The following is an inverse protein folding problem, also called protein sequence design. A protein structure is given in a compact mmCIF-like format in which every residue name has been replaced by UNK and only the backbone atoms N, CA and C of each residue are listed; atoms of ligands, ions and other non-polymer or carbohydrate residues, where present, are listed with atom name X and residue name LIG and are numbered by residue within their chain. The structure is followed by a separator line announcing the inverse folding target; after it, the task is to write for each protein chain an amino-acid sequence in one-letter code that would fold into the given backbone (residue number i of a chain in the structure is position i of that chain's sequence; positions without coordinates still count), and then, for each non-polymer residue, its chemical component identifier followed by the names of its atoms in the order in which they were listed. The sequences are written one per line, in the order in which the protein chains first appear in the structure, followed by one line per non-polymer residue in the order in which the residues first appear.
data_IF_895510820381
#
_entry.id   IF_895510820381
#
_cell.length_a   1.000
_cell.length_b   1.000
_cell.length_c   1.000
_cell.angle_alpha   90.00
_cell.angle_beta   90.00
_cell.angle_gamma   90.00
#
_symmetry.space_group_name_H-M   'P 1'
#
loop_
_entity.id
_entity.type
_entity.pdbx_description
1 polymer ?
#
# COMPACT_ATOMS: atom_id res chain seq x y z
N UNK A 1 45.26 -9.89 -16.61
CA UNK A 1 44.44 -9.27 -17.82
C UNK A 1 44.00 -10.87 -18.23
N UNK A 2 42.82 -11.08 -17.40
CA UNK A 2 41.65 -12.33 -18.01
C UNK A 2 39.87 -11.66 -19.07
N UNK A 3 40.69 -10.95 -20.11
CA UNK A 3 40.39 -10.85 -20.31
C UNK A 3 38.90 -11.19 -21.56
N UNK A 4 39.22 -12.79 -21.55
CA UNK A 4 38.16 -13.73 -22.08
C UNK A 4 37.08 -14.10 -21.06
N UNK A 5 37.40 -13.76 -19.65
CA UNK A 5 36.26 -13.94 -18.56
C UNK A 5 35.59 -13.27 -18.25
N UNK A 6 36.16 -11.86 -18.54
CA UNK A 6 35.26 -10.45 -19.21
C UNK A 6 33.96 -10.76 -20.29
N UNK A 7 34.73 -10.95 -21.56
CA UNK A 7 34.20 -11.07 -22.62
C UNK A 7 32.89 -12.42 -22.64
N UNK A 8 33.39 -13.30 -21.61
CA UNK A 8 32.41 -14.73 -21.40
C UNK A 8 31.26 -13.47 -20.64
N UNK A 9 32.03 -13.08 -19.59
CA UNK A 9 30.42 -12.56 -18.61
C UNK A 9 29.89 -11.29 -19.02
N UNK A 10 30.17 -10.26 -20.44
CA UNK A 10 29.56 -9.64 -20.68
C UNK A 10 28.90 -9.65 -21.73
N UNK A 11 29.19 -10.91 -22.43
CA UNK A 11 28.35 -11.92 -23.79
C UNK A 11 27.29 -12.79 -22.96
N UNK A 12 27.63 -13.07 -22.05
CA UNK A 12 26.30 -13.92 -21.02
C UNK A 12 25.22 -12.43 -20.66
N UNK A 13 25.52 -11.98 -20.27
CA UNK A 13 24.76 -10.50 -19.71
C UNK A 13 23.72 -9.65 -20.30
N UNK A 14 24.56 -10.04 -21.81
CA UNK A 14 23.86 -8.80 -23.39
C UNK A 14 23.86 -10.14 -24.44
N UNK A 15 22.91 -11.35 -24.20
CA UNK A 15 23.74 -12.18 -25.26
C UNK A 15 23.30 -11.41 -26.53
N UNK A 16 23.77 -11.18 -27.81
CA UNK A 16 23.29 -10.67 -29.42
C UNK A 16 24.26 -9.73 -29.84
N UNK A 17 24.77 -9.39 -28.30
CA UNK A 17 25.87 -8.20 -29.24
C UNK A 17 26.87 -8.65 -30.44
N UNK A 18 26.40 -7.74 -31.48
CA UNK A 18 27.89 -7.82 -32.52
C UNK A 18 29.21 -7.81 -32.12
N UNK A 19 30.50 -8.66 -32.53
CA UNK A 19 31.69 -8.59 -32.54
C UNK A 19 32.00 -6.95 -32.35
N UNK A 20 31.91 -6.27 -33.21
CA UNK A 20 32.35 -4.81 -33.16
C UNK A 20 31.94 -4.04 -31.96
N UNK A 21 30.81 -4.17 -31.49
CA UNK A 21 30.09 -3.57 -30.46
C UNK A 21 31.06 -4.46 -28.80
N UNK A 22 30.74 -5.84 -28.62
CA UNK A 22 31.71 -6.51 -27.38
C UNK A 22 32.69 -5.88 -27.42
N UNK A 23 33.77 -6.06 -28.54
CA UNK A 23 35.28 -5.13 -28.27
C UNK A 23 34.85 -3.88 -28.16
N UNK A 24 34.14 -2.58 -28.17
CA UNK A 24 34.52 -1.51 -27.99
C UNK A 24 33.97 -1.58 -26.65
N UNK A 25 33.14 -2.25 -25.92
CA UNK A 25 32.39 -2.45 -24.82
C UNK A 25 33.97 -3.15 -23.63
N UNK A 26 34.45 -3.78 -24.67
CA UNK A 26 36.06 -4.57 -23.49
C UNK A 26 36.85 -3.40 -23.39
N UNK A 27 37.51 -2.38 -24.52
CA UNK A 27 38.32 -1.71 -24.44
C UNK A 27 37.56 -0.26 -23.68
N UNK A 28 36.32 0.29 -23.89
CA UNK A 28 36.23 0.77 -22.44
C UNK A 28 36.33 0.60 -20.80
N UNK A 29 36.14 -1.05 -20.78
CA UNK A 29 35.90 -1.49 -19.64
C UNK A 29 37.78 -1.55 -19.00
N UNK A 30 38.71 -2.30 -20.37
CA UNK A 30 39.85 -1.96 -19.62
C UNK A 30 40.27 -0.61 -19.73
N UNK A 31 39.74 0.62 -20.01
CA UNK A 31 40.53 2.02 -19.89
C UNK A 31 39.99 2.48 -18.60
N UNK A 32 38.49 2.23 -18.01
CA UNK A 32 37.84 2.17 -16.68
C UNK A 32 39.20 1.23 -15.79
N UNK A 33 39.38 0.35 -15.47
CA UNK A 33 40.63 -0.26 -14.86
C UNK A 33 39.93 -1.46 -14.64
N UNK A 34 39.08 -1.83 -15.51
CA UNK A 34 38.17 -3.61 -15.01
C UNK A 34 39.45 -4.21 -15.32
N UNK A 35 39.69 -5.47 -14.29
CA UNK A 35 41.18 -6.23 -14.34
C UNK A 35 40.80 -7.64 -14.21
N UNK A 36 39.31 -8.01 -13.88
CA UNK A 36 39.31 -9.33 -13.57
C UNK A 36 37.53 -9.24 -13.40
N UNK A 37 36.85 -10.38 -13.81
CA UNK A 37 35.37 -10.45 -13.86
C UNK A 37 34.97 -9.84 -11.99
N UNK A 38 36.01 -9.82 -11.09
CA UNK A 38 35.34 -9.83 -9.96
C UNK A 38 34.94 -7.96 -10.17
N UNK A 39 35.97 -7.30 -11.15
CA UNK A 39 35.28 -5.69 -11.26
C UNK A 39 34.28 -5.60 -11.52
N UNK A 40 33.57 -6.88 -12.44
CA UNK A 40 32.05 -6.43 -12.63
C UNK A 40 31.29 -6.77 -12.02
N UNK A 41 31.36 -7.22 -10.47
CA UNK A 41 30.51 -7.96 -9.40
C UNK A 41 29.80 -6.35 -9.35
N UNK A 42 28.55 -6.62 -9.51
CA UNK A 42 28.02 -5.54 -8.48
C UNK A 42 27.69 -5.34 -7.15
N UNK A 43 28.10 -6.56 -6.67
CA UNK A 43 28.53 -6.76 -5.19
C UNK A 43 29.91 -7.49 -5.26
N UNK A 44 30.63 -7.01 -4.13
CA UNK A 44 31.94 -7.43 -3.40
C UNK A 44 31.02 -8.11 -2.31
N UNK A 45 31.69 -9.77 -2.80
CA UNK A 45 31.22 -10.97 -1.53
C UNK A 45 32.45 -10.99 -0.19
N UNK A 46 33.25 -10.51 -0.60
CA UNK A 46 34.49 -10.63 -0.25
C UNK A 46 34.27 -9.37 1.58
N UNK A 47 33.38 -8.10 1.40
CA UNK A 47 32.69 -7.40 2.21
C UNK A 47 31.47 -7.50 3.08
N UNK A 48 31.74 -8.56 2.80
CA UNK A 48 30.00 -9.14 3.31
C UNK A 48 30.06 -9.77 4.68
N UNK A 49 29.31 -9.83 6.11
CA UNK A 49 29.51 -10.34 6.98
C UNK A 49 29.86 -11.84 6.97
N UNK A 50 30.30 -12.44 7.81
CA UNK A 50 31.15 -13.64 8.03
C UNK A 50 29.96 -14.93 7.79
N UNK A 51 28.80 -14.45 8.86
CA UNK A 51 27.84 -15.69 8.62
C UNK A 51 27.12 -15.41 7.36
N UNK A 52 26.58 -14.58 6.76
CA UNK A 52 26.35 -14.41 5.16
C UNK A 52 27.24 -15.02 4.24
N UNK A 53 28.60 -15.29 4.67
CA UNK A 53 30.06 -16.07 3.79
C UNK A 53 29.57 -17.40 3.59
N UNK A 54 29.20 -18.01 5.54
CA UNK A 54 28.92 -19.21 5.64
C UNK A 54 27.95 -19.50 5.33
N UNK A 55 27.02 -18.92 4.85
CA UNK A 55 25.20 -19.35 4.38
C UNK A 55 25.30 -19.10 3.05
N UNK A 56 26.30 -18.77 2.56
CA UNK A 56 26.42 -18.90 1.18
C UNK A 56 26.95 -19.99 0.47
N UNK A 57 28.43 -20.42 1.42
CA UNK A 57 29.27 -21.55 1.18
C UNK A 57 28.60 -23.14 2.06
N UNK A 58 27.38 -23.11 2.78
CA UNK A 58 26.41 -24.03 3.03
C UNK A 58 24.92 -23.98 1.84
N UNK A 59 25.20 -23.31 1.56
CA UNK A 59 23.56 -23.47 0.32
C UNK A 59 22.64 -22.88 1.21
N UNK A 60 22.52 -21.75 2.23
CA UNK A 60 21.94 -21.94 3.43
C UNK A 60 21.14 -20.86 3.34
N UNK A 61 19.96 -20.23 4.11
CA UNK A 61 19.19 -19.48 4.32
C UNK A 61 19.65 -18.89 5.55
N UNK A 62 20.06 -17.25 5.01
CA UNK A 62 20.82 -16.51 6.39
C UNK A 62 19.82 -16.27 7.33
N UNK A 63 19.96 -15.70 8.24
CA UNK A 63 18.73 -15.34 9.64
C UNK A 63 18.52 -14.17 9.17
N UNK A 64 17.22 -13.53 9.57
CA UNK A 64 16.78 -12.35 9.19
C UNK A 64 17.65 -11.34 9.76
N UNK A 65 18.72 -11.09 11.23
CA UNK A 65 19.64 -10.89 11.04
C UNK A 65 20.53 -10.57 10.34
N UNK A 66 21.21 -11.24 9.66
CA UNK A 66 22.35 -12.01 8.65
C UNK A 66 21.81 -11.05 7.67
N UNK A 67 20.66 -11.49 6.89
CA UNK A 67 20.19 -10.97 5.93
C UNK A 67 19.77 -9.58 5.53
N UNK A 68 19.51 -8.87 6.97
CA UNK A 68 19.89 -7.60 7.03
C UNK A 68 20.91 -6.89 7.12
N UNK A 69 22.32 -7.25 7.64
CA UNK A 69 23.63 -7.18 7.62
C UNK A 69 24.03 -6.84 5.98
N UNK A 70 23.50 -8.07 5.23
CA UNK A 70 23.84 -8.23 3.80
C UNK A 70 22.96 -6.89 3.42
N UNK A 71 22.06 -6.76 3.63
CA UNK A 71 21.42 -5.55 2.93
C UNK A 71 22.17 -4.13 3.01
N UNK A 72 22.45 -4.21 4.50
CA UNK A 72 23.66 -2.90 4.64
C UNK A 72 24.90 -2.66 3.91
N UNK A 73 25.63 -3.45 4.04
CA UNK A 73 26.27 -4.00 3.33
C UNK A 73 26.54 -3.19 1.93
N UNK A 74 25.27 -4.31 1.11
CA UNK A 74 25.16 -4.23 -0.33
C UNK A 74 24.14 -2.83 -0.71
N UNK A 75 23.88 -2.33 0.38
CA UNK A 75 23.45 -0.96 0.22
C UNK A 75 24.41 0.22 0.37
N UNK A 76 25.62 -0.14 1.31
CA UNK A 76 26.70 0.73 1.43
C UNK A 76 27.67 0.57 0.28
N UNK A 77 27.56 -0.51 -0.50
CA UNK A 77 28.46 -0.61 -1.72
C UNK A 77 27.88 0.23 -2.70
N UNK A 78 26.67 0.38 -3.01
CA UNK A 78 25.94 1.45 -3.69
C UNK A 78 25.79 2.29 -3.73
N UNK A 79 26.51 3.13 -2.62
CA UNK A 79 26.19 4.48 -2.06
C UNK A 79 27.75 4.60 -2.54
N UNK A 80 28.64 3.87 -2.82
CA UNK A 80 30.03 4.21 -3.20
C UNK A 80 30.04 4.66 -5.37
N UNK A 81 28.83 4.23 -5.62
CA UNK A 81 28.75 4.18 -7.06
C UNK A 81 27.58 5.01 -6.98
N UNK A 82 26.73 5.27 -6.54
CA UNK A 82 25.79 6.35 -6.70
C UNK A 82 24.72 6.62 -5.48
N UNK A 83 24.98 8.22 -4.95
CA UNK A 83 24.85 8.57 -3.94
C UNK A 83 22.59 8.39 -4.26
N UNK A 84 21.87 7.91 -4.64
CA UNK A 84 20.41 7.78 -5.07
C UNK A 84 20.25 6.91 -6.21
N UNK A 85 20.50 5.57 -5.46
CA UNK A 85 19.97 4.68 -6.71
C UNK A 85 18.29 4.31 -6.66
N UNK A 86 18.57 4.46 -8.17
CA UNK A 86 16.77 4.21 -8.80
C UNK A 86 16.34 3.17 -8.15
N UNK A 87 15.12 2.50 -8.24
CA UNK A 87 14.06 1.27 -8.21
C UNK A 87 14.76 0.76 -9.12
N UNK A 88 14.88 0.91 -10.59
CA UNK A 88 15.81 -0.30 -11.18
C UNK A 88 16.39 -0.49 -11.27
N UNK A 89 17.50 0.13 -10.75
CA UNK A 89 19.12 -0.50 -10.17
C UNK A 89 18.82 -0.99 -8.90
N UNK A 90 18.49 -0.68 -8.00
CA UNK A 90 18.32 -1.45 -6.90
C UNK A 90 17.43 -2.90 -7.23
N UNK A 91 16.57 -3.27 -8.49
CA UNK A 91 16.21 -4.37 -8.58
C UNK A 91 16.92 -5.18 -9.30
N UNK A 92 17.80 -4.62 -10.53
CA UNK A 92 19.20 -5.60 -11.27
C UNK A 92 19.71 -5.96 -10.30
N UNK A 93 20.28 -5.24 -8.88
CA UNK A 93 21.15 -5.94 -8.15
C UNK A 93 20.73 -7.08 -7.34
N UNK A 94 19.17 -6.70 -6.47
CA UNK A 94 18.38 -7.80 -6.18
C UNK A 94 18.16 -8.60 -6.97
N UNK A 95 18.14 -8.52 -8.12
CA UNK A 95 17.76 -10.05 -9.42
C UNK A 95 19.26 -10.43 -9.56
N UNK A 96 20.22 -9.72 -9.92
CA UNK A 96 21.77 -10.39 -9.97
C UNK A 96 22.32 -11.54 -8.43
N UNK A 97 22.14 -10.84 -7.26
CA UNK A 97 22.20 -11.75 -6.09
C UNK A 97 20.94 -12.79 -6.14
N UNK A 98 19.79 -13.15 -6.55
CA UNK A 98 19.04 -13.96 -6.00
C UNK A 98 19.32 -14.97 -7.15
N UNK A 99 19.94 -14.45 -8.46
CA UNK A 99 20.28 -15.42 -9.51
C UNK A 99 21.50 -16.09 -9.19
N UNK A 100 22.53 -15.69 -8.77
CA UNK A 100 23.74 -15.95 -8.35
C UNK A 100 23.69 -17.01 -7.13
N UNK A 101 22.32 -16.92 -6.38
CA UNK A 101 22.29 -17.71 -4.89
C UNK A 101 20.82 -17.73 -4.49
N UNK A 102 20.31 -18.45 -5.55
CA UNK A 102 18.72 -18.84 -5.27
C UNK A 102 18.40 -19.31 -3.78
N UNK A 103 19.07 -20.64 -3.46
CA UNK A 103 18.76 -21.45 -2.35
C UNK A 103 18.86 -20.70 -1.10
N UNK A 104 19.63 -19.62 -0.97
CA UNK A 104 19.92 -18.25 -0.12
C UNK A 104 18.89 -17.42 -0.34
N UNK A 105 18.67 -16.80 -0.84
CA UNK A 105 17.85 -15.28 -1.23
C UNK A 105 16.65 -15.33 -1.83
N UNK A 106 16.18 -16.81 -2.96
CA UNK A 106 15.25 -16.52 -3.57
C UNK A 106 13.92 -16.57 -2.74
N UNK A 107 12.50 -16.06 -2.98
CA UNK A 107 11.37 -15.82 -2.89
C UNK A 107 11.15 -17.04 -3.57
N UNK A 108 11.11 -18.05 -2.61
CA UNK A 108 9.96 -19.12 -2.64
C UNK A 108 8.50 -19.27 -2.70
N UNK A 109 7.85 -20.50 -2.97
CA UNK A 109 6.85 -20.78 -2.26
C UNK A 109 7.05 -22.06 -1.72
N UNK A 110 5.65 -22.30 -1.21
CA UNK A 110 6.18 -23.84 0.14
C UNK A 110 5.71 -25.38 -1.10
N UNK A 111 5.77 -24.79 -2.09
CA UNK A 111 6.43 -26.27 -3.00
C UNK A 111 7.97 -26.04 -3.91
N UNK A 112 8.50 -24.96 -3.39
CA UNK A 112 9.96 -24.96 -3.90
C UNK A 112 9.82 -24.17 -5.15
N UNK A 113 8.90 -23.41 -5.82
CA UNK A 113 8.69 -22.76 -7.11
C UNK A 113 9.43 -20.88 -6.29
N UNK A 114 9.83 -20.43 -7.54
CA UNK A 114 10.57 -19.38 -7.33
C UNK A 114 9.38 -18.54 -7.46
N UNK A 115 8.92 -17.52 -6.75
CA UNK A 115 7.88 -16.19 -6.91
C UNK A 115 8.51 -15.24 -7.89
N UNK A 116 7.81 -15.31 -9.62
CA UNK A 116 7.71 -14.51 -10.08
C UNK A 116 9.47 -14.58 -10.47
N UNK A 117 10.21 -13.43 -10.44
CA UNK A 117 12.02 -13.45 -10.76
C UNK A 117 12.62 -13.83 -9.01
N UNK A 118 11.59 -14.15 -8.06
CA UNK A 118 11.79 -14.66 -6.80
C UNK A 118 13.30 -13.49 -5.92
N UNK A 119 12.87 -11.90 -6.68
CA UNK A 119 13.64 -11.18 -5.59
C UNK A 119 12.84 -10.20 -4.99
N UNK A 120 11.66 -10.46 -5.03
CA UNK A 120 10.69 -9.12 -4.36
C UNK A 120 11.33 -8.86 -2.85
N UNK A 121 11.50 -9.42 -1.99
CA UNK A 121 11.58 -9.30 -0.60
C UNK A 121 12.53 -8.83 -0.28
N UNK A 122 13.58 -9.47 -0.95
CA UNK A 122 15.26 -8.71 -1.23
C UNK A 122 15.45 -7.24 -1.75
N UNK A 123 14.40 -6.83 -2.93
CA UNK A 123 14.29 -5.79 -3.45
C UNK A 123 13.71 -4.73 -2.70
N UNK A 124 12.71 -5.23 -1.92
CA UNK A 124 11.99 -3.95 -1.13
C UNK A 124 13.02 -3.67 0.26
N UNK A 125 13.16 -4.23 0.80
CA UNK A 125 14.80 -4.30 1.89
C UNK A 125 15.93 -3.56 1.51
N UNK A 126 16.21 -3.76 0.40
CA UNK A 126 17.34 -2.83 0.01
C UNK A 126 16.65 -1.44 -0.25
N UNK A 127 15.62 -1.67 -1.69
CA UNK A 127 14.95 0.31 -1.00
C UNK A 127 14.88 0.65 -0.68
N UNK A 128 14.09 0.07 1.10
CA UNK A 128 13.95 0.45 2.32
C UNK A 128 15.13 0.81 2.75
N UNK A 129 16.34 0.63 2.77
CA UNK A 129 17.20 0.90 3.28
C UNK A 129 17.75 2.20 2.48
N UNK A 130 18.30 2.04 1.61
CA UNK A 130 18.29 3.43 0.33
C UNK A 130 17.49 4.51 0.88
N UNK A 131 16.23 4.18 1.16
CA UNK A 131 15.31 5.38 1.54
C UNK A 131 16.14 5.76 3.17
N UNK A 132 16.15 4.82 3.92
CA UNK A 132 16.43 5.34 5.04
C UNK A 132 18.23 6.14 5.14
N UNK A 133 19.29 5.67 4.47
CA UNK A 133 20.13 6.63 4.20
C UNK A 133 20.17 7.57 3.35
N UNK A 134 18.75 7.88 2.41
CA UNK A 134 18.42 9.36 1.79
C UNK A 134 18.35 10.19 2.65
N UNK A 135 17.75 9.88 4.29
CA UNK A 135 16.42 10.30 4.95
C UNK A 135 16.53 11.87 5.21
N UNK A 136 18.26 11.89 5.16
CA UNK A 136 18.52 13.27 5.37
C UNK A 136 19.48 14.00 4.00
N UNK A 137 19.29 13.74 2.96
CA UNK A 137 19.57 14.51 1.92
C UNK A 137 18.57 15.04 1.10
N UNK A 138 18.60 16.68 1.35
CA UNK A 138 17.81 17.43 0.89
C UNK A 138 18.03 17.87 -0.35
N UNK A 139 19.10 17.23 -0.95
CA UNK A 139 19.96 17.59 -2.34
C UNK A 139 19.32 16.39 -3.53
N UNK A 140 19.03 15.09 -3.13
CA UNK A 140 19.19 14.16 -3.90
C UNK A 140 17.33 14.01 -4.47
N UNK A 141 16.56 14.58 -3.23
CA UNK A 141 15.35 14.80 -3.56
C UNK A 141 14.64 16.11 -4.97
N UNK A 142 15.87 16.62 -5.09
CA UNK A 142 15.63 17.88 -6.13
C UNK A 142 15.79 17.73 -7.65
N UNK A 143 15.79 16.53 -8.15
CA UNK A 143 16.56 16.00 -9.53
C UNK A 143 15.21 14.86 -10.24
N UNK A 144 14.46 15.81 -10.65
CA UNK A 144 13.67 15.04 -11.83
C UNK A 144 12.53 16.19 -11.86
N UNK A 145 12.19 17.15 -12.77
CA UNK A 145 10.80 17.65 -13.12
C UNK A 145 10.49 16.32 -14.34
N UNK A 146 9.35 15.76 -13.78
CA UNK A 146 8.93 14.94 -14.76
C UNK A 146 8.23 15.69 -15.86
N UNK A 147 8.85 15.56 -17.06
CA UNK A 147 8.60 16.20 -18.22
C UNK A 147 7.11 15.72 -18.61
N UNK A 148 6.03 16.70 -19.10
CA UNK A 148 4.83 16.53 -18.99
C UNK A 148 4.51 15.49 -19.97
N UNK A 149 3.62 14.40 -19.80
CA UNK A 149 3.19 13.31 -20.71
C UNK A 149 2.21 13.88 -21.32
N UNK A 150 1.99 14.99 -22.48
CA UNK A 150 1.44 15.23 -23.68
C UNK A 150 1.28 13.89 -24.56
N UNK A 151 1.17 13.19 -24.14
CA UNK A 151 0.46 11.92 -24.79
C UNK A 151 -0.65 11.67 -25.23
N UNK A 152 -0.85 12.00 -26.41
CA UNK A 152 -2.23 12.52 -27.19
C UNK A 152 -2.71 10.91 -27.30
N UNK A 153 -3.36 10.10 -26.88
CA UNK A 153 -3.53 8.45 -27.54
C UNK A 153 -5.21 8.46 -27.56
N UNK A 154 -5.64 8.69 -28.73
CA UNK A 154 -6.85 8.43 -29.20
C UNK A 154 -7.41 6.98 -28.53
N UNK A 155 -8.74 7.45 -28.49
CA UNK A 155 -9.42 6.05 -28.45
C UNK A 155 -9.08 5.66 -26.79
N UNK A 156 -10.22 5.90 -25.75
CA UNK A 156 -10.42 5.15 -24.42
C UNK A 156 -10.75 6.01 -23.64
N UNK A 157 -11.84 6.62 -23.03
CA UNK A 157 -12.45 7.51 -22.01
C UNK A 157 -11.74 7.06 -20.39
N UNK A 158 -10.77 7.75 -20.80
CA UNK A 158 -10.07 7.58 -19.24
C UNK A 158 -9.59 9.10 -18.54
N UNK A 159 -10.42 9.58 -17.81
CA UNK A 159 -9.84 10.99 -17.51
C UNK A 159 -8.58 11.20 -16.73
N UNK A 160 -7.94 11.74 -17.28
CA UNK A 160 -6.57 11.81 -16.83
C UNK A 160 -5.87 11.99 -15.37
N UNK A 161 -5.16 10.34 -14.52
CA UNK A 161 -5.14 10.86 -13.24
C UNK A 161 -4.12 11.68 -12.97
N UNK A 162 -5.05 12.97 -11.69
CA UNK A 162 -4.45 13.47 -11.40
C UNK A 162 -3.36 13.58 -10.34
N UNK A 163 -2.57 14.14 -9.94
CA UNK A 163 -1.47 13.86 -8.79
C UNK A 163 -1.95 13.36 -7.17
N UNK A 164 -0.93 12.35 -6.71
CA UNK A 164 -1.65 11.52 -5.56
C UNK A 164 -1.38 12.27 -4.49
N UNK A 165 -2.49 12.84 -3.84
CA UNK A 165 -2.10 13.31 -2.37
C UNK A 165 -0.96 12.36 -1.06
N UNK A 166 -0.92 12.71 0.21
CA UNK A 166 -0.16 11.85 1.13
C UNK A 166 -1.41 10.82 1.30
N UNK A 167 -2.48 11.04 0.85
CA UNK A 167 -3.53 9.89 1.62
C UNK A 167 -3.69 9.13 0.53
N UNK A 168 -3.37 9.63 -0.92
CA UNK A 168 -3.33 9.13 -2.07
C UNK A 168 -4.87 8.91 -2.98
N UNK A 169 -5.84 10.23 -2.15
CA UNK A 169 -6.70 10.68 -3.13
C UNK A 169 -5.90 11.48 -4.52
N UNK A 170 -6.79 11.18 -5.63
CA UNK A 170 -6.42 11.66 -6.73
C UNK A 170 -7.44 12.77 -7.20
N UNK A 171 -8.76 12.73 -6.59
CA UNK A 171 -9.35 14.34 -6.81
C UNK A 171 -9.93 14.76 -5.53
N UNK A 172 -9.24 14.84 -4.82
CA UNK A 172 -9.33 15.76 -3.51
C UNK A 172 -10.43 16.66 -2.96
N UNK A 173 -10.23 17.90 -4.51
CA UNK A 173 -11.16 18.98 -4.85
C UNK A 173 -10.54 19.07 -6.45
N UNK A 174 -11.69 18.47 -6.89
CA UNK A 174 -12.31 18.75 -8.28
C UNK A 174 -12.47 20.40 -8.71
N UNK A 175 -11.87 20.52 -9.98
CA UNK A 175 -12.09 21.95 -10.49
C UNK A 175 -12.79 22.39 -11.33
N UNK A 176 -12.51 21.33 -12.43
CA UNK A 176 -12.92 21.38 -13.54
C UNK A 176 -15.02 21.11 -13.66
N UNK A 177 -15.86 21.12 -14.27
CA UNK A 177 -16.99 20.27 -14.09
C UNK A 177 -17.11 19.47 -15.41
N UNK A 178 -18.15 18.56 -14.73
CA UNK A 178 -18.40 17.79 -16.07
C UNK A 178 -18.88 18.45 -17.48
N UNK A 179 -18.18 17.48 -18.56
CA UNK A 179 -18.59 17.91 -19.92
C UNK A 179 -19.97 18.65 -19.64
N UNK A 180 -20.62 19.40 -20.92
CA UNK A 180 -22.19 19.94 -20.78
C UNK A 180 -22.93 20.15 -19.53
N UNK A 181 -22.20 20.04 -17.76
CA UNK A 181 -22.73 20.69 -16.98
C UNK A 181 -22.37 21.95 -16.89
N UNK A 182 -23.68 22.55 -15.84
CA UNK A 182 -23.29 24.27 -15.44
C UNK A 182 -23.66 23.80 -13.63
N UNK A 183 -23.00 24.53 -13.10
CA UNK A 183 -23.31 25.08 -11.14
C UNK A 183 -24.89 24.69 -11.63
N UNK A 184 -25.62 25.34 -12.20
CA UNK A 184 -27.15 25.05 -12.02
C UNK A 184 -27.86 23.73 -12.19
N UNK A 185 -27.26 23.16 -13.44
CA UNK A 185 -27.06 21.82 -13.53
C UNK A 185 -27.04 20.82 -12.74
N UNK A 186 -26.00 21.26 -12.36
CA UNK A 186 -25.92 20.24 -10.72
C UNK A 186 -26.24 20.53 -9.71
N UNK A 187 -26.61 21.76 -9.47
CA UNK A 187 -28.00 21.83 -8.33
C UNK A 187 -29.31 21.49 -8.38
N UNK A 188 -29.42 21.08 -9.96
CA UNK A 188 -31.17 20.40 -10.13
C UNK A 188 -30.58 18.90 -10.17
N UNK A 189 -29.68 18.22 -10.14
CA UNK A 189 -29.21 17.17 -9.88
C UNK A 189 -29.09 16.38 -8.72
N UNK A 190 -28.45 17.46 -7.66
CA UNK A 190 -28.94 17.59 -6.57
C UNK A 190 -30.21 17.42 -5.90
N UNK A 191 -31.42 18.04 -5.96
CA UNK A 191 -32.89 17.89 -6.06
C UNK A 191 -32.90 16.57 -6.56
N UNK A 192 -32.73 16.70 -7.67
CA UNK A 192 -33.29 14.96 -8.49
C UNK A 192 -33.02 13.81 -7.33
N UNK A 193 -31.24 13.54 -6.77
CA UNK A 193 -31.13 13.16 -5.77
C UNK A 193 -32.08 12.49 -4.57
N UNK A 194 -32.45 14.27 -4.02
CA UNK A 194 -32.80 14.50 -2.62
C UNK A 194 -34.63 13.68 -2.80
N UNK A 195 -35.18 14.05 -4.40
CA UNK A 195 -36.73 13.53 -4.39
C UNK A 195 -36.46 11.88 -4.58
N UNK A 196 -35.00 11.63 -5.47
CA UNK A 196 -34.99 9.40 -5.34
C UNK A 196 -35.17 9.04 -4.23
N UNK A 197 -33.75 9.86 -3.34
CA UNK A 197 -34.11 8.96 -1.56
C UNK A 197 -35.29 9.63 -0.94
N UNK A 198 -35.72 10.38 -1.36
CA UNK A 198 -37.22 10.71 -0.37
C UNK A 198 -38.48 9.27 -0.48
N UNK A 199 -38.13 9.26 -1.94
CA UNK A 199 -39.33 7.95 -2.73
C UNK A 199 -38.63 6.66 -2.51
N UNK A 200 -37.36 6.46 -2.49
CA UNK A 200 -37.02 5.14 -2.53
C UNK A 200 -36.28 4.97 -1.04
N UNK A 201 -35.68 5.95 -0.65
CA UNK A 201 -35.08 5.42 0.65
C UNK A 201 -33.27 5.12 -0.11
N UNK A 202 -32.54 4.69 0.74
CA UNK A 202 -31.26 3.43 0.81
C UNK A 202 -31.44 2.71 -0.88
N UNK A 203 -33.25 2.24 -1.18
CA UNK A 203 -33.25 1.60 -1.94
C UNK A 203 -32.42 2.13 -3.60
N UNK A 204 -32.66 3.29 -3.68
CA UNK A 204 -32.75 4.55 -4.80
C UNK A 204 -31.29 4.63 -5.37
N UNK A 205 -30.09 4.19 -4.68
CA UNK A 205 -29.27 3.93 -4.63
C UNK A 205 -28.13 3.41 -5.67
N UNK A 206 -29.28 2.57 -6.62
CA UNK A 206 -28.92 2.44 -8.10
C UNK A 206 -29.05 3.12 -8.90
N UNK A 207 -30.15 3.88 -9.07
CA UNK A 207 -30.67 4.95 -9.59
C UNK A 207 -30.08 6.31 -9.91
N UNK A 208 -29.16 6.14 -8.43
CA UNK A 208 -28.88 7.53 -8.12
C UNK A 208 -26.92 7.62 -8.61
N UNK A 209 -26.75 6.64 -8.74
CA UNK A 209 -24.77 6.24 -8.91
C UNK A 209 -24.62 7.69 -10.00
N UNK A 210 -25.17 7.33 -11.22
CA UNK A 210 -24.37 8.31 -12.10
C UNK A 210 -24.84 9.61 -11.53
N UNK A 211 -25.81 10.11 -10.99
CA UNK A 211 -26.01 11.41 -10.75
C UNK A 211 -25.09 11.69 -9.60
N UNK A 212 -24.78 10.83 -8.94
CA UNK A 212 -23.63 10.98 -7.81
C UNK A 212 -22.36 11.24 -8.47
N UNK A 213 -22.17 10.28 -9.47
CA UNK A 213 -20.80 10.88 -10.15
C UNK A 213 -20.83 12.12 -10.94
N UNK A 214 -21.79 12.69 -11.17
CA UNK A 214 -22.07 13.89 -12.12
C UNK A 214 -21.83 15.15 -10.83
N UNK A 215 -22.25 15.12 -9.48
CA UNK A 215 -22.51 16.14 -8.76
C UNK A 215 -21.11 16.12 -7.90
N UNK A 216 -20.32 14.86 -7.82
CA UNK A 216 -18.76 14.81 -7.24
C UNK A 216 -18.31 15.88 -6.89
N UNK A 217 -18.38 16.81 -8.21
CA UNK A 217 -17.72 18.41 -7.76
C UNK A 217 -18.27 19.58 -6.59
N UNK A 218 -19.57 19.20 -6.44
CA UNK A 218 -20.32 19.54 -5.81
C UNK A 218 -20.14 19.10 -4.46
N UNK A 219 -20.23 17.88 -4.08
CA UNK A 219 -20.68 17.31 -3.10
C UNK A 219 -18.99 17.46 -2.37
N UNK A 220 -17.38 17.17 -3.41
CA UNK A 220 -16.70 17.97 -2.64
C UNK A 220 -16.45 18.85 -2.08
N UNK A 221 -16.93 19.96 -2.88
CA UNK A 221 -17.13 21.31 -2.18
C UNK A 221 -17.64 21.30 -1.27
N UNK A 222 -18.73 20.63 -0.95
CA UNK A 222 -19.81 20.59 0.23
C UNK A 222 -18.64 20.23 1.52
N UNK A 223 -18.16 18.96 1.14
CA UNK A 223 -17.45 18.20 2.45
C UNK A 223 -16.31 18.94 2.64
N UNK A 224 -15.46 19.47 1.90
CA UNK A 224 -14.07 20.25 2.40
C UNK A 224 -14.44 21.57 2.52
N UNK A 225 -15.86 22.07 3.10
CA UNK A 225 -16.48 23.41 3.54
C UNK A 225 -15.05 24.10 4.95
N UNK A 226 -15.44 25.07 5.47
CA UNK A 226 -14.60 25.55 6.55
C UNK A 226 -15.70 26.66 7.19
N UNK A 227 -16.31 26.08 8.05
CA UNK A 227 -16.29 25.16 9.20
C UNK A 227 -16.58 23.48 8.42
N UNK A 228 -16.48 22.48 9.12
CA UNK A 228 -16.68 21.21 8.42
C UNK A 228 -18.00 20.58 8.43
N UNK A 229 -18.97 20.50 7.51
CA UNK A 229 -20.29 20.33 8.05
C UNK A 229 -20.61 18.93 9.20
N UNK A 230 -21.25 19.95 9.48
CA UNK A 230 -21.68 18.21 10.04
C UNK A 230 -22.26 17.21 9.88
N UNK A 231 -22.17 15.53 10.43
CA UNK A 231 -22.82 13.99 10.10
C UNK A 231 -23.93 14.54 9.46
N UNK A 232 -24.33 14.77 10.66
CA UNK A 232 -26.37 15.10 9.88
C UNK A 232 -26.82 15.84 8.91
N UNK A 233 -26.05 16.92 8.33
CA UNK A 233 -26.39 17.71 7.48
C UNK A 233 -25.86 17.33 6.21
N UNK A 234 -24.66 16.48 6.55
CA UNK A 234 -23.85 15.58 5.28
C UNK A 234 -25.02 14.71 4.51
N UNK A 235 -25.94 14.35 5.61
CA UNK A 235 -26.99 13.19 5.42
C UNK A 235 -28.65 13.86 4.87
N UNK A 236 -28.48 14.91 5.29
CA UNK A 236 -29.49 15.62 4.74
C UNK A 236 -29.57 16.26 3.09
N UNK A 237 -28.14 16.74 2.99
CA UNK A 237 -28.00 16.93 2.03
C UNK A 237 -27.34 16.28 0.90
N UNK A 238 -26.53 15.04 0.98
CA UNK A 238 -26.08 14.03 0.11
C UNK A 238 -26.43 12.84 1.13
N UNK A 239 -27.77 11.99 0.94
CA UNK A 239 -27.92 11.06 1.74
C UNK A 239 -27.70 9.55 1.46
N UNK A 240 -27.07 9.82 -0.14
CA UNK A 240 -26.71 8.35 -1.10
C UNK A 240 -25.03 7.94 -0.21
N UNK A 241 -24.74 9.09 0.36
CA UNK A 241 -23.23 8.88 0.71
C UNK A 241 -22.60 8.43 1.78
N UNK A 242 -24.10 7.49 2.52
CA UNK A 242 -24.57 6.67 3.84
C UNK A 242 -24.99 5.40 2.85
N UNK A 243 -25.24 5.35 1.46
CA UNK A 243 -25.50 4.16 1.12
C UNK A 243 -24.25 3.32 1.16
N UNK A 244 -24.24 1.86 0.85
CA UNK A 244 -22.45 1.02 0.43
C UNK A 244 -22.40 1.67 -1.25
N UNK A 245 -23.33 1.53 -1.93
CA UNK A 245 -22.89 1.53 -3.12
C UNK A 245 -22.23 3.38 -3.46
N UNK A 246 -23.18 3.97 -3.05
CA UNK A 246 -22.77 5.60 -2.98
C UNK A 246 -21.34 5.94 -2.12
N UNK A 247 -21.53 5.31 -0.88
CA UNK A 247 -19.93 5.77 -0.04
C UNK A 247 -18.94 4.80 -0.83
N UNK A 248 -18.75 3.73 -1.34
CA UNK A 248 -17.76 3.03 -2.69
C UNK A 248 -17.71 3.52 -3.41
N UNK A 249 -18.42 4.03 -4.17
CA UNK A 249 -18.21 4.71 -5.71
C UNK A 249 -17.43 5.98 -4.97
N UNK A 250 -18.04 6.69 -4.37
CA UNK A 250 -17.39 8.46 -3.77
C UNK A 250 -15.77 8.03 -3.22
N UNK A 251 -15.52 6.96 -2.88
CA UNK A 251 -14.26 7.09 -2.24
C UNK A 251 -13.35 6.12 -3.56
N UNK A 252 -14.05 5.45 -4.78
CA UNK A 252 -13.36 4.87 -6.09
C UNK A 252 -13.11 6.36 -7.01
N UNK A 253 -13.76 7.48 -7.19
CA UNK A 253 -13.42 8.50 -7.75
C UNK A 253 -12.24 9.25 -7.23
N UNK A 254 -12.41 9.17 -5.46
CA UNK A 254 -11.49 10.06 -4.69
C UNK A 254 -10.21 9.56 -4.75
N UNK A 255 -9.92 7.78 -4.65
CA UNK A 255 -8.65 7.21 -4.95
C UNK A 255 -8.35 6.33 -5.58
N UNK A 256 -9.03 6.65 -6.73
CA UNK A 256 -8.75 5.72 -7.85
C UNK A 256 -9.22 4.15 -7.80
N UNK A 257 -9.44 4.07 -6.15
CA UNK A 257 -9.55 2.56 -6.31
C UNK A 257 -10.67 1.79 -5.47
N UNK A 258 -10.93 0.47 -6.19
CA UNK A 258 -12.16 -0.34 -5.62
C UNK A 258 -11.77 -0.89 -4.24
N UNK A 259 -11.95 -0.63 -3.18
CA UNK A 259 -11.79 -0.33 -1.80
C UNK A 259 -12.39 -2.19 -1.69
N UNK A 260 -13.47 -2.84 -2.29
CA UNK A 260 -13.63 -3.92 -1.74
C UNK A 260 -13.27 -4.90 -2.71
N UNK A 261 -12.55 -4.48 -3.42
CA UNK A 261 -11.44 -5.67 -4.37
C UNK A 261 -10.24 -5.69 -3.54
N UNK A 262 -9.80 -4.41 -3.51
CA UNK A 262 -8.50 -4.01 -2.87
C UNK A 262 -7.90 -5.09 -1.39
N UNK A 263 -9.35 -4.94 -0.63
CA UNK A 263 -9.44 -5.00 0.65
C UNK A 263 -9.83 -6.83 0.59
N UNK A 264 -10.46 -7.34 0.02
CA UNK A 264 -10.64 -8.94 -0.72
C UNK A 264 -9.07 -9.64 -0.98
N UNK A 265 -8.55 -8.82 -1.84
CA UNK A 265 -7.17 -9.18 -2.65
C UNK A 265 -6.42 -9.61 -1.50
N UNK A 266 -5.88 -8.40 -0.24
CA UNK A 266 -5.02 -8.30 0.82
C UNK A 266 -5.78 -9.43 1.79
N UNK A 267 -6.98 -9.86 1.75
CA UNK A 267 -7.31 -10.62 3.11
C UNK A 267 -6.99 -12.18 2.26
N UNK A 268 -7.35 -12.14 1.27
CA UNK A 268 -6.81 -13.68 0.01
C UNK A 268 -5.16 -13.85 0.54
N UNK A 269 -4.28 -13.02 0.30
CA UNK A 269 -3.48 -12.63 0.00
C UNK A 269 -2.12 -12.84 1.08
N UNK A 270 -2.75 -11.50 2.34
CA UNK A 270 -1.56 -11.82 3.76
C UNK A 270 -2.56 -11.70 4.85
N UNK A 271 -3.74 -12.23 4.32
CA UNK A 271 -4.66 -12.47 6.03
C UNK A 271 -4.42 -13.69 6.75
N UNK A 272 -3.84 -14.90 5.40
CA UNK A 272 -2.87 -16.20 5.90
C UNK A 272 -2.07 -15.99 6.78
N UNK A 273 -0.84 -14.89 6.07
CA UNK A 273 0.15 -14.71 6.76
C UNK A 273 0.27 -13.87 8.13
N UNK A 274 -0.80 -12.92 7.90
CA UNK A 274 -0.73 -12.64 9.56
C UNK A 274 -1.28 -13.11 10.63
N UNK A 275 -2.42 -13.98 10.25
CA UNK A 275 -2.75 -15.05 10.98
C UNK A 275 -1.58 -16.34 11.86
N UNK A 276 -1.28 -16.80 10.66
CA UNK A 276 0.44 -17.69 10.78
C UNK A 276 1.33 -17.03 11.43
N UNK A 277 1.79 -15.25 11.23
CA UNK A 277 2.68 -14.84 12.53
C UNK A 277 2.11 -14.55 13.69
N UNK A 278 1.04 -14.82 13.82
CA UNK A 278 0.93 -14.39 15.25
C UNK A 278 0.54 -15.59 15.79
N UNK A 279 0.57 -17.02 15.04
CA UNK A 279 0.37 -17.84 16.09
C UNK A 279 1.76 -18.62 16.65
N UNK A 280 2.82 -17.59 15.66
CA UNK A 280 4.33 -17.62 16.32
C UNK A 280 4.29 -17.01 17.23
N UNK A 281 3.68 -15.90 17.55
CA UNK A 281 3.64 -15.51 18.67
C UNK A 281 3.05 -15.45 20.19
N UNK A 282 3.09 -16.86 19.95
CA UNK A 282 1.95 -17.68 21.61
C UNK A 282 2.98 -17.28 22.82
N UNK A 283 2.83 -15.94 22.84
CA UNK A 283 3.28 -16.05 24.48
C UNK A 283 2.56 -14.59 24.89
N UNK A 284 1.35 -14.10 24.16
CA UNK A 284 0.95 -13.16 24.16
C UNK A 284 -1.20 -13.52 24.59
N UNK A 285 -1.33 -13.86 25.61
CA UNK A 285 -2.38 -14.27 25.70
C UNK A 285 -3.71 -13.64 25.17
N UNK A 286 -3.60 -12.57 25.09
CA UNK A 286 -5.14 -11.99 24.06
C UNK A 286 -5.04 -12.13 22.58
N UNK A 287 -3.64 -12.15 22.25
CA UNK A 287 -3.59 -13.01 20.68
C UNK A 287 -3.68 -14.99 20.54
N UNK A 288 -3.87 -14.86 21.80
CA UNK A 288 -3.75 -16.89 22.14
C UNK A 288 -5.25 -16.85 21.86
N UNK A 289 -6.07 -15.78 22.31
CA UNK A 289 -7.40 -16.15 23.20
C UNK A 289 -8.34 -16.02 21.19
N UNK A 290 -7.86 -15.34 21.28
CA UNK A 290 -8.32 -14.75 19.66
C UNK A 290 -8.15 -15.90 18.58
N UNK A 291 -6.91 -16.84 18.77
CA UNK A 291 -6.67 -17.73 18.21
C UNK A 291 -7.32 -18.69 18.18
N UNK A 292 -7.33 -19.36 19.60
CA UNK A 292 -8.22 -20.21 20.23
C UNK A 292 -10.15 -20.48 19.51
N UNK A 293 -10.28 -19.38 19.39
CA UNK A 293 -11.54 -18.65 18.99
C UNK A 293 -11.87 -19.07 17.35
N UNK A 294 -10.58 -18.72 16.89
CA UNK A 294 -11.00 -18.55 15.40
C UNK A 294 -11.25 -19.98 14.47
N UNK A 295 -12.08 -20.19 13.77
CA UNK A 295 -12.13 -21.81 13.36
C UNK A 295 -12.12 -21.72 11.58
N UNK A 296 -11.25 -21.69 11.15
CA UNK A 296 -10.93 -21.30 9.80
C UNK A 296 -12.25 -21.52 9.09
N UNK A 297 -13.20 -22.59 8.96
CA UNK A 297 -14.49 -22.76 8.26
C UNK A 297 -15.55 -22.19 8.63
N UNK A 298 -15.62 -21.47 9.74
CA UNK A 298 -16.75 -20.89 10.46
C UNK A 298 -16.90 -19.43 10.61
N UNK A 299 -15.68 -19.39 10.97
CA UNK A 299 -15.18 -17.92 11.59
C UNK A 299 -14.88 -16.77 10.27
N UNK A 300 -14.80 -15.45 10.48
CA UNK A 300 -14.65 -14.45 9.54
C UNK A 300 -13.34 -14.14 9.57
N UNK A 301 -12.71 -14.81 8.71
CA UNK A 301 -11.26 -13.99 8.45
C UNK A 301 -10.71 -12.52 8.90
N UNK A 302 -11.80 -11.48 7.82
CA UNK A 302 -11.23 -10.51 8.69
C UNK A 302 -11.70 -9.93 9.86
N UNK A 303 -12.47 -10.33 10.71
CA UNK A 303 -12.53 -9.82 11.51
C UNK A 303 -11.68 -10.44 12.81
N UNK A 304 -11.21 -11.95 12.24
CA UNK A 304 -9.96 -12.68 12.90
C UNK A 304 -8.52 -12.09 12.60
N UNK A 305 -8.48 -11.13 11.71
CA UNK A 305 -7.28 -10.16 11.20
C UNK A 305 -7.11 -8.83 12.26
N UNK A 306 -8.27 -8.52 12.01
CA UNK A 306 -8.41 -7.23 12.58
C UNK A 306 -8.23 -6.94 14.04
N UNK A 307 -9.00 -8.77 14.70
CA UNK A 307 -8.92 -8.59 16.12
C UNK A 307 -7.21 -9.07 16.41
N UNK A 308 -6.89 -9.56 15.60
CA UNK A 308 -5.30 -9.64 15.72
C UNK A 308 -4.20 -8.62 15.41
N UNK A 309 -4.80 -7.71 14.60
CA UNK A 309 -3.69 -6.67 14.27
C UNK A 309 -4.08 -5.53 15.69
N UNK A 310 -5.23 -5.32 16.15
CA UNK A 310 -5.89 -4.60 17.24
C UNK A 310 -4.79 -5.25 18.65
N UNK A 311 -4.70 -6.08 18.40
CA UNK A 311 -3.93 -6.87 19.85
C UNK A 311 -2.63 -6.57 19.62
N UNK A 312 -1.66 -6.65 18.54
CA UNK A 312 -0.36 -7.05 18.09
C UNK A 312 -0.25 -5.34 18.78
N UNK A 313 -1.17 -4.61 18.17
CA UNK A 313 -0.34 -3.24 18.37
C UNK A 313 -1.29 -2.60 19.84
N UNK A 314 -1.80 -3.35 20.81
CA UNK A 314 -2.16 -3.30 22.07
C UNK A 314 -3.50 -2.04 21.82
N UNK A 315 -4.01 -1.93 20.62
CA UNK A 315 -5.26 -1.42 20.52
C UNK A 315 -6.43 -1.48 20.95
N UNK A 316 -7.53 -0.78 21.66
CA UNK A 316 -8.70 -1.46 22.84
C UNK A 316 -9.93 -1.72 21.32
N UNK A 317 -10.59 -2.95 21.22
CA UNK A 317 -11.20 -3.22 20.20
C UNK A 317 -12.50 -2.35 20.57
N UNK A 318 -12.46 -1.77 21.47
CA UNK A 318 -13.69 -0.38 21.79
C UNK A 318 -13.54 0.51 20.77
N UNK A 319 -12.07 1.13 20.47
CA UNK A 319 -11.71 2.02 19.39
C UNK A 319 -12.44 1.74 18.06
N UNK A 320 -12.74 0.67 17.79
CA UNK A 320 -12.92 0.33 16.14
C UNK A 320 -14.48 -0.18 16.35
N UNK A 321 -15.25 -1.27 17.44
CA UNK A 321 -16.21 -1.96 17.66
C UNK A 321 -16.57 -1.66 18.77
N UNK A 322 -17.63 -0.94 18.79
CA UNK A 322 -18.30 -0.45 20.18
C UNK A 322 -19.75 -0.74 20.00
N UNK A 323 -20.62 -0.58 21.66
CA UNK A 323 -21.80 -0.73 21.39
C UNK A 323 -21.96 0.69 22.13
N UNK A 324 -21.35 1.67 22.74
CA UNK A 324 -21.68 3.14 22.43
C UNK A 324 -21.18 4.01 21.33
N UNK A 325 -21.92 4.72 20.91
CA UNK A 325 -21.45 5.46 20.09
C UNK A 325 -20.42 6.25 20.05
N UNK A 326 -19.50 6.68 19.81
CA UNK A 326 -18.79 7.63 19.62
C UNK A 326 -18.10 8.40 19.10
N UNK A 327 -17.70 9.26 18.56
CA UNK A 327 -17.63 10.69 17.99
C UNK A 327 -16.55 10.45 16.84
N UNK A 328 -16.02 9.28 16.55
CA UNK A 328 -15.42 8.66 15.46
C UNK A 328 -16.12 8.09 14.64
N UNK A 329 -15.57 7.48 13.44
CA UNK A 329 -16.63 6.24 13.00
C UNK A 329 -16.12 4.90 13.44
N UNK A 330 -16.86 4.40 13.86
CA UNK A 330 -17.09 3.04 14.88
C UNK A 330 -17.97 2.10 13.96
N UNK A 331 -17.64 0.73 14.46
CA UNK A 331 -18.98 -0.36 14.05
C UNK A 331 -19.30 -0.80 15.19
N UNK A 332 -20.85 -0.59 14.99
CA UNK A 332 -21.50 -1.60 15.63
C UNK A 332 -22.02 -3.00 15.48
N UNK A 333 -21.41 -4.06 16.00
CA UNK A 333 -21.54 -5.53 15.92
C UNK A 333 -22.45 -6.27 16.71
N UNK A 334 -23.24 -6.68 15.66
CA UNK A 334 -24.33 -7.62 16.71
C UNK A 334 -24.12 -8.72 16.38
N UNK A 335 -24.18 -9.51 17.61
CA UNK A 335 -23.31 -11.23 18.16
C UNK A 335 -22.35 -10.94 17.79
N UNK A 336 -21.48 -12.08 17.87
CA UNK A 336 -19.92 -12.90 18.09
C UNK A 336 -19.35 -11.89 17.17
N UNK A 337 -18.18 -11.27 17.80
CA UNK A 337 -17.03 -10.67 16.94
C UNK A 337 -16.21 -11.56 15.97
N UNK A 338 -16.13 -12.55 15.80
CA UNK A 338 -15.84 -13.91 15.51
C UNK A 338 -16.74 -14.31 14.01
N UNK A 339 -18.28 -14.17 14.49
CA UNK A 339 -19.19 -14.47 13.49
C UNK A 339 -20.72 -13.69 13.84
N UNK A 340 -20.06 -12.33 13.48
CA UNK A 340 -21.41 -10.80 13.35
C UNK A 340 -22.77 -11.62 12.59
N UNK A 341 -23.70 -11.61 13.18
CA UNK A 341 -25.02 -11.84 12.09
C UNK A 341 -24.90 -10.20 11.49
N UNK A 342 -24.33 -9.06 12.10
CA UNK A 342 -24.96 -8.03 11.11
C UNK A 342 -24.23 -7.03 11.76
N UNK A 343 -24.19 -6.11 10.99
CA UNK A 343 -23.60 -4.52 11.68
C UNK A 343 -24.19 -3.20 11.51
N UNK A 344 -23.38 -2.32 11.80
CA UNK A 344 -24.33 -0.83 11.49
C UNK A 344 -22.59 0.13 11.45
N UNK A 345 -22.54 1.35 11.15
CA UNK A 345 -21.52 2.31 11.14
C UNK A 345 -22.25 3.39 11.63
N UNK A 346 -21.70 3.75 12.78
CA UNK A 346 -22.22 5.32 13.34
C UNK A 346 -20.69 6.07 13.09
N UNK A 347 -20.78 7.39 12.84
CA UNK A 347 -20.14 8.58 12.58
C UNK A 347 -20.73 9.97 13.48
N UNK A 348 -19.83 10.45 14.64
CA UNK A 348 -20.48 11.59 15.27
C UNK A 348 -21.54 10.96 16.12
N UNK A 349 -21.60 9.93 16.94
CA UNK A 349 -23.14 9.40 17.87
C UNK A 349 -24.12 9.29 16.45
N UNK A 350 -24.56 9.12 15.28
CA UNK A 350 -25.31 8.84 14.37
C UNK A 350 -24.97 7.75 13.57
N UNK A 351 -26.34 6.54 14.02
CA UNK A 351 -25.88 5.55 12.71
C UNK A 351 -26.36 5.93 11.22
N UNK A 352 -25.39 5.97 10.48
CA UNK A 352 -25.19 6.22 9.34
C UNK A 352 -25.92 5.16 8.24
N UNK A 353 -25.24 3.90 8.76
CA UNK A 353 -25.45 2.50 7.47
C UNK A 353 -25.99 1.58 8.31
N UNK A 354 -26.46 0.18 7.76
CA UNK A 354 -26.77 -0.84 8.14
C UNK A 354 -28.19 -0.89 9.09
N UNK A 355 -28.88 -1.89 9.41
CA UNK A 355 -28.08 -3.02 9.44
C UNK A 355 -27.99 -3.92 8.20
N UNK A 356 -26.23 -4.63 8.11
CA UNK A 356 -26.05 -5.21 6.70
C UNK A 356 -25.23 -6.49 7.56
N UNK A 357 -25.11 -7.76 6.03
CA UNK A 357 -24.81 -8.82 7.03
C UNK A 357 -23.86 -9.23 6.49
N UNK A 358 -23.11 -8.71 5.06
CA UNK A 358 -21.51 -8.54 5.04
C UNK A 358 -21.03 -8.05 5.64
N UNK A 359 -19.93 -8.96 5.85
CA UNK A 359 -18.75 -8.44 6.95
C UNK A 359 -17.42 -8.00 6.03
N UNK A 360 -17.22 -8.08 5.27
CA UNK A 360 -15.71 -7.25 4.58
C UNK A 360 -16.46 -6.47 4.40
N UNK A 361 -17.86 -5.90 3.74
CA UNK A 361 -18.43 -4.38 3.32
C UNK A 361 -18.33 -3.31 4.59
N UNK A 362 -18.15 -4.48 5.83
CA UNK A 362 -18.31 -3.23 6.70
C UNK A 362 -16.78 -2.66 7.41
N UNK A 363 -15.48 -3.24 7.17
CA UNK A 363 -14.39 -2.72 6.99
C UNK A 363 -14.22 -2.04 6.07
N UNK A 364 -14.73 -1.98 4.64
CA UNK A 364 -14.62 -1.13 3.12
C UNK A 364 -15.44 -0.07 3.83
N UNK A 365 -16.23 0.35 4.53
CA UNK A 365 -17.37 1.12 5.10
C UNK A 365 -16.78 1.79 5.88
N UNK A 366 -16.24 1.23 6.18
CA UNK A 366 -15.49 1.91 7.87
C UNK A 366 -14.29 3.30 7.14
N UNK A 367 -13.26 2.42 6.39
CA UNK A 367 -12.33 2.97 5.94
C UNK A 367 -12.81 3.97 4.75
N UNK A 368 -13.73 3.82 3.98
CA UNK A 368 -14.34 4.65 2.81
C UNK A 368 -14.69 5.96 3.33
N UNK A 369 -15.10 6.17 4.87
CA UNK A 369 -15.64 6.80 5.64
C UNK A 369 -14.69 8.18 6.11
N UNK A 370 -13.72 7.51 6.43
CA UNK A 370 -12.54 8.36 6.79
C UNK A 370 -11.88 9.26 5.82
N UNK A 371 -12.10 8.38 4.57
CA UNK A 371 -11.51 9.64 2.98
C UNK A 371 -13.15 10.13 2.54
N UNK A 372 -13.75 9.76 2.40
CA UNK A 372 -14.82 10.87 2.10
C UNK A 372 -15.34 11.96 3.10
N UNK A 373 -15.35 11.63 4.34
CA UNK A 373 -15.58 12.37 5.42
C UNK A 373 -14.61 13.61 5.59
N UNK A 374 -13.26 13.06 4.92
CA UNK A 374 -12.19 13.91 5.47
C UNK A 374 -11.89 14.07 7.03
N UNK A 375 -12.33 12.82 7.99
CA UNK A 375 -11.92 12.37 9.16
C UNK A 375 -10.03 12.04 9.23
N UNK A 376 -9.86 12.56 10.49
CA UNK A 376 -8.80 11.43 10.98
C UNK A 376 -9.13 10.20 11.94
N UNK A 377 -7.80 9.29 11.38
CA UNK A 377 -7.81 7.98 12.69
C UNK A 377 -7.94 8.50 13.59
N UNK A 378 -8.72 7.50 14.89
CA UNK A 378 -8.61 7.50 16.51
C UNK A 378 -6.83 7.46 16.48
N UNK A 379 -6.76 7.97 17.69
CA UNK A 379 -5.12 7.74 18.40
C UNK A 379 -5.04 6.39 18.61
N UNK A 380 -6.61 5.95 19.10
CA UNK A 380 -6.32 4.21 19.92
C UNK A 380 -6.84 3.45 18.81
N UNK A 381 -6.87 3.52 17.56
CA UNK A 381 -6.45 2.58 16.46
C UNK A 381 -5.73 2.58 15.49
N UNK A 382 -5.21 4.08 15.63
CA UNK A 382 -4.46 4.44 14.43
C UNK A 382 -3.16 3.27 13.96
N UNK A 383 -2.36 2.83 14.41
CA UNK A 383 -1.31 1.39 13.77
C UNK A 383 -2.64 0.66 13.27
N UNK A 384 -3.89 0.16 13.61
CA UNK A 384 -4.63 -0.85 13.10
C UNK A 384 -4.54 -0.65 11.57
N UNK A 385 -5.28 0.53 11.55
CA UNK A 385 -6.21 1.26 10.07
C UNK A 385 -4.87 1.71 9.37
N UNK A 386 -3.78 2.23 9.81
CA UNK A 386 -2.65 2.75 8.92
C UNK A 386 -1.78 1.29 8.79
N UNK A 387 -1.92 0.91 9.00
CA UNK A 387 -1.56 -0.71 8.85
C UNK A 387 -2.49 -1.22 7.25
N UNK A 388 -3.60 -1.28 8.01
CA UNK A 388 -4.53 -1.72 6.54
C UNK A 388 -4.70 -0.59 5.36
N UNK A 389 -4.28 0.57 5.61
CA UNK A 389 -4.14 1.48 4.82
C UNK A 389 -2.52 1.19 3.99
N UNK A 390 -1.43 0.54 4.14
CA UNK A 390 -0.61 0.72 3.46
C UNK A 390 0.36 -0.79 3.14
N UNK A 391 -0.21 -1.54 3.99
CA UNK A 391 0.12 -3.50 3.74
C UNK A 391 -0.63 -4.38 3.21
N UNK A 392 -2.18 -3.61 3.44
CA UNK A 392 -3.12 -4.04 2.27
C UNK A 392 -3.27 -3.83 1.04
N UNK A 393 -1.98 -3.61 -0.19
CA UNK A 393 -1.85 -3.94 -1.37
C UNK A 393 -2.72 -2.69 -1.80
N UNK A 394 -3.43 -2.12 -1.29
CA UNK A 394 -3.93 -0.35 -1.85
C UNK A 394 -3.11 0.38 -2.86
N UNK A 395 -2.03 0.64 -2.59
CA UNK A 395 -0.57 0.78 -3.78
C UNK A 395 -1.37 2.31 -3.60
N UNK A 396 -1.97 3.04 -2.96
CA UNK A 396 -2.62 4.33 -2.46
C UNK A 396 -1.08 5.33 -2.37
N UNK A 397 -0.50 5.48 -3.73
CA UNK A 397 0.92 5.65 -4.35
C UNK A 397 0.92 7.02 -3.25
N UNK A 398 1.92 6.78 -2.22
CA UNK A 398 3.03 7.89 -2.04
C UNK A 398 3.71 7.37 -2.97
N UNK A 399 4.29 7.64 -4.26
CA UNK A 399 5.13 8.09 -5.16
C UNK A 399 5.50 9.56 -4.53
N UNK A 400 6.75 10.05 -3.99
CA UNK A 400 6.70 11.39 -3.58
C UNK A 400 6.44 11.92 -4.77
N UNK A 401 5.78 13.08 -4.94
CA UNK A 401 6.11 14.16 -5.71
C UNK A 401 5.55 15.55 -5.51
N UNK A 402 6.70 16.10 -5.22
CA UNK A 402 6.38 17.42 -4.10
C UNK A 402 6.26 19.07 -5.35
N UNK A 403 5.09 18.81 -5.79
CA UNK A 403 4.74 19.78 -6.53
C UNK A 403 2.74 20.25 -6.60
N UNK A 404 2.03 20.54 -5.85
CA UNK A 404 1.95 22.01 -5.63
C UNK A 404 0.90 22.08 -5.04
N UNK A 405 1.17 22.78 -3.48
CA UNK A 405 -0.25 23.91 -3.08
C UNK A 405 0.15 24.18 -1.46
N UNK A 406 0.28 25.33 -1.78
CA UNK A 406 0.85 26.10 -0.78
C UNK A 406 0.18 25.78 0.85
N UNK A 407 -1.36 25.22 0.37
CA UNK A 407 -1.77 25.76 1.59
C UNK A 407 -1.75 24.17 2.28
N UNK A 408 -1.44 23.00 1.50
CA UNK A 408 -1.21 21.46 2.36
C UNK A 408 0.09 21.73 3.21
N UNK A 409 0.25 22.69 4.07
CA UNK A 409 1.63 22.54 5.23
C UNK A 409 1.06 21.78 6.29
N UNK A 410 0.41 20.11 6.07
CA UNK A 410 0.01 19.02 7.02
C UNK A 410 1.63 18.14 6.99
N UNK A 411 2.20 18.68 8.32
CA UNK A 411 3.49 18.03 8.66
C UNK A 411 3.73 16.47 7.65
N UNK A 412 4.46 16.14 7.12
CA UNK A 412 4.61 14.98 6.90
C UNK A 412 5.32 13.90 7.48
N UNK A 413 4.64 12.97 8.08
CA UNK A 413 4.36 12.08 9.20
C UNK A 413 4.81 10.75 8.90
N UNK A 414 6.41 10.75 9.07
CA UNK A 414 6.97 8.94 9.04
C UNK A 414 5.77 8.23 9.28
N UNK A 415 5.75 7.01 8.76
CA UNK A 415 5.33 6.00 8.61
C UNK A 415 5.61 6.11 10.51
N UNK A 416 4.10 5.41 10.96
CA UNK A 416 4.10 4.60 12.56
C UNK A 416 5.52 3.80 12.43
N UNK A 417 6.21 4.14 13.89
CA UNK A 417 7.58 3.13 13.77
C UNK A 417 6.98 1.64 14.22
N UNK A 418 5.54 1.66 15.14
CA UNK A 418 5.13 0.40 15.08
C UNK A 418 4.65 -0.38 13.80
N UNK A 419 4.29 0.42 13.28
CA UNK A 419 3.61 -0.35 11.78
C UNK A 419 4.67 -0.75 10.72
N UNK A 420 5.89 0.63 10.81
CA UNK A 420 6.95 -0.09 10.09
C UNK A 420 7.85 -1.55 10.68
N UNK A 421 7.65 -1.34 12.08
CA UNK A 421 8.44 -2.49 12.66
C UNK A 421 7.59 -4.31 12.29
N UNK A 422 6.35 -3.70 12.38
CA UNK A 422 5.11 -5.31 12.11
C UNK A 422 5.19 -5.75 10.45
N UNK A 423 5.16 -4.53 10.02
CA UNK A 423 5.39 -4.87 8.25
C UNK A 423 6.66 -5.50 8.09
N UNK A 424 7.94 -4.77 8.69
CA UNK A 424 9.14 -6.02 8.31
C UNK A 424 9.47 -7.22 9.13
N UNK A 425 8.96 -7.32 10.32
CA UNK A 425 8.52 -8.49 10.57
C UNK A 425 7.69 -9.66 10.04
N UNK A 426 6.81 -9.05 9.55
CA UNK A 426 5.86 -9.88 8.25
C UNK A 426 6.60 -10.11 6.98
N UNK A 427 7.25 -9.29 6.30
CA UNK A 427 8.05 -9.99 5.41
C UNK A 427 9.27 -10.60 5.88
N UNK A 428 9.92 -10.35 6.54
CA UNK A 428 11.01 -11.25 7.01
C UNK A 428 10.34 -12.86 7.45
N UNK A 429 9.45 -12.69 8.10
CA UNK A 429 8.59 -13.89 8.28
C UNK A 429 8.33 -14.59 7.07
N UNK A 430 7.24 -13.89 6.00
CA UNK A 430 7.02 -14.42 4.81
C UNK A 430 8.39 -15.00 4.12
N UNK A 431 9.72 -14.43 4.29
CA UNK A 431 10.42 -15.13 3.56
C UNK A 431 11.47 -16.43 4.52
N UNK A 432 11.11 -16.21 5.69
CA UNK A 432 11.76 -17.79 6.31
C UNK A 432 10.91 -18.56 6.63
N UNK A 433 9.39 -18.48 6.26
CA UNK A 433 8.58 -19.06 6.44
C UNK A 433 7.96 -20.18 5.26
N UNK A 434 8.80 -19.79 4.20
CA UNK A 434 9.09 -20.10 2.76
C UNK A 434 10.21 -20.68 2.41
#
# INVERSE_FOLDING_TARGET
MNREDIEVAVSTHLPGLSVQTLTSVLEVLEELGVESRADLALVRWDRMPAAIRNALSNEARPSPGDRKDMVRAVVDQMFEHDLNPTRAICHSIARSIVRDYPKCFADVRKKGDIVGDGCHSLLQQIKTRVEYKNRNNTLARRRREKRSRTAVVEGGRVMARAPVDQYGCVRWSPTELPAGETMETLYEIKKQLCNIYSEKGKGGAETAEALMEKTYIIQRQYLNSVPAPAVVEIMEEWPFLFSQRGLYAHFGLLTDVSILVKLQEALNSKGSTIIRFCQELSRHPTIEDILADYKPETSDKAACVLLLLMAYFKEPKTSIMTEILPSTPCLIVQGDLMKPRSWMLSIEKNVVMGPHNNILSRLAALFASFYNLNLQYPEDSSCTLEFIQRYSHFKISILLDSSLDPLAKRKRGNINPHVSTFSRKLVDFEWQAN
#
